data_IF_611900865785
#
_entry.id   IF_611900865785
#
_cell.length_a   1.000
_cell.length_b   1.000
_cell.length_c   1.000
_cell.angle_alpha   90.00
_cell.angle_beta   90.00
_cell.angle_gamma   90.00
#
_symmetry.space_group_name_H-M   'P 1'
#
loop_
_entity.id
_entity.type
_entity.pdbx_description
1 polymer ?
#
# COMPACT_ATOMS: atom_id res chain seq x y z
N UNK A 1 -19.58 -8.96 -7.31
CA UNK A 1 -19.44 -7.45 -6.62
C UNK A 1 -17.84 -7.40 -6.50
N UNK A 2 -16.86 -6.76 -7.09
CA UNK A 2 -15.38 -7.25 -7.34
C UNK A 2 -14.73 -5.31 -6.93
N UNK A 3 -13.84 -6.18 -5.68
CA UNK A 3 -12.88 -5.04 -5.35
C UNK A 3 -11.49 -4.60 -5.23
N UNK A 4 -10.93 -3.44 -5.69
CA UNK A 4 -9.36 -3.68 -6.11
C UNK A 4 -8.98 -2.51 -5.09
N UNK A 5 -8.04 -2.73 -4.56
CA UNK A 5 -6.54 -1.89 -3.81
C UNK A 5 -5.79 -1.94 -4.56
N UNK A 6 -5.61 -0.29 -4.99
CA UNK A 6 -4.09 -0.28 -5.44
C UNK A 6 -3.39 0.43 -4.36
N UNK A 7 -2.43 -0.06 -4.10
CA UNK A 7 -1.17 0.01 -2.86
C UNK A 7 -0.25 0.68 -2.82
N UNK A 8 0.38 2.08 -2.87
CA UNK A 8 1.37 2.78 -3.67
C UNK A 8 2.60 3.38 -2.24
N UNK A 9 3.49 2.13 -2.43
CA UNK A 9 4.69 2.00 -1.40
C UNK A 9 5.51 3.33 -1.40
N UNK A 10 6.96 3.01 -0.65
CA UNK A 10 7.78 3.61 -0.15
C UNK A 10 8.02 5.60 -0.21
N UNK A 11 6.73 6.04 -0.59
CA UNK A 11 6.42 7.44 -0.29
C UNK A 11 6.90 8.28 -1.27
N UNK A 12 7.53 8.22 -2.38
CA UNK A 12 7.77 8.90 -3.05
C UNK A 12 7.22 10.39 -3.55
N UNK A 13 7.54 11.49 -2.68
CA UNK A 13 7.39 12.95 -2.82
C UNK A 13 5.89 13.12 -3.71
N UNK A 14 6.63 13.40 -5.30
CA UNK A 14 6.20 13.48 -6.05
C UNK A 14 5.23 12.63 -7.00
N UNK A 15 5.19 11.43 -6.93
CA UNK A 15 4.41 10.21 -7.10
C UNK A 15 2.97 10.00 -6.20
N UNK A 16 3.33 10.47 -4.73
CA UNK A 16 2.14 10.34 -3.81
C UNK A 16 1.32 11.74 -3.96
N UNK A 17 1.86 12.47 -4.54
CA UNK A 17 1.08 14.13 -4.59
C UNK A 17 0.31 13.58 -6.08
N UNK A 18 0.53 13.36 -7.13
CA UNK A 18 -0.09 13.07 -8.20
C UNK A 18 -0.81 11.75 -8.24
N UNK A 19 -0.27 10.70 -7.52
CA UNK A 19 -1.65 9.54 -7.23
C UNK A 19 -2.51 10.18 -6.47
N UNK A 20 -2.27 11.01 -5.27
CA UNK A 20 -3.47 11.86 -4.54
C UNK A 20 -4.53 11.95 -5.67
N UNK A 21 -3.96 13.79 -6.49
CA UNK A 21 -4.80 13.97 -7.55
C UNK A 21 -5.32 13.64 -8.31
N UNK A 22 -4.72 12.33 -8.91
CA UNK A 22 -5.15 11.25 -9.66
C UNK A 22 -6.55 10.86 -8.97
N UNK A 23 -6.72 9.85 -7.55
CA UNK A 23 -7.74 9.55 -7.06
C UNK A 23 -9.03 10.32 -6.97
N UNK A 24 -8.49 11.40 -6.52
CA UNK A 24 -9.50 12.95 -5.99
C UNK A 24 -10.21 13.04 -7.09
N UNK A 25 -9.77 13.19 -8.20
CA UNK A 25 -10.84 13.66 -9.95
C UNK A 25 -11.56 12.27 -9.96
N UNK A 26 -11.45 11.11 -9.71
CA UNK A 26 -12.41 9.86 -9.64
C UNK A 26 -13.38 10.26 -8.34
N UNK A 27 -13.05 10.74 -7.60
CA UNK A 27 -13.80 10.73 -6.29
C UNK A 27 -13.13 9.34 -5.49
N UNK A 28 -11.90 9.18 -5.54
CA UNK A 28 -11.31 8.00 -4.66
C UNK A 28 -10.51 8.60 -4.08
N UNK A 29 -10.03 7.61 -2.63
CA UNK A 29 -9.36 7.58 -2.06
C UNK A 29 -8.30 6.37 -2.26
N UNK A 30 -6.73 7.02 -2.24
CA UNK A 30 -5.66 6.24 -2.36
C UNK A 30 -5.29 5.88 -1.09
N UNK A 31 -4.27 4.51 -1.24
CA UNK A 31 -3.38 4.13 -0.13
C UNK A 31 -2.35 4.16 -0.27
N UNK A 32 -1.56 5.09 0.44
CA UNK A 32 -0.07 5.22 0.48
C UNK A 32 1.31 4.65 1.70
N UNK A 33 1.63 3.97 1.24
CA UNK A 33 2.48 3.32 2.35
C UNK A 33 3.88 3.68 2.36
N UNK A 34 4.44 4.58 3.90
CA UNK A 34 5.17 5.71 3.50
C UNK A 34 6.56 4.95 4.82
N UNK A 35 7.56 4.86 4.07
CA UNK A 35 8.57 4.71 5.04
C UNK A 35 8.71 5.98 6.14
N UNK A 36 8.98 5.48 7.45
CA UNK A 36 8.61 6.41 8.82
C UNK A 36 9.83 7.25 8.91
N UNK A 37 11.51 6.89 8.61
CA UNK A 37 12.22 7.26 8.20
C UNK A 37 12.54 8.51 7.00
N UNK A 38 11.85 7.96 6.18
CA UNK A 38 11.54 8.81 4.90
C UNK A 38 13.30 9.10 4.27
N UNK A 39 13.52 10.05 4.00
CA UNK A 39 14.74 10.52 3.86
C UNK A 39 15.47 10.56 4.67
N UNK A 40 15.67 10.37 5.57
CA UNK A 40 17.36 10.19 7.02
C UNK A 40 17.00 9.09 7.48
N UNK A 41 16.54 8.04 6.25
CA UNK A 41 16.94 6.02 6.71
C UNK A 41 18.19 5.68 6.42
N UNK A 42 18.64 5.06 6.44
CA UNK A 42 19.49 4.23 6.03
C UNK A 42 19.11 3.78 4.12
N UNK A 43 19.89 4.23 3.55
CA UNK A 43 19.42 3.74 1.54
C UNK A 43 19.99 2.48 1.60
N UNK A 44 19.27 1.23 1.87
CA UNK A 44 19.27 -0.13 1.39
C UNK A 44 19.86 -0.13 0.05
N UNK A 45 19.06 0.51 -0.84
CA UNK A 45 19.26 0.21 -2.31
C UNK A 45 19.47 1.64 -3.01
N UNK A 46 20.02 1.06 -4.35
CA UNK A 46 20.35 2.26 -5.37
C UNK A 46 19.17 2.93 -5.64
N UNK A 47 17.64 2.68 -5.37
CA UNK A 47 16.94 3.24 -6.13
C UNK A 47 15.95 4.35 -4.69
N UNK A 48 16.69 4.01 -3.78
CA UNK A 48 15.53 4.48 -2.63
C UNK A 48 16.90 6.16 -2.73
N UNK A 49 17.74 6.08 -3.05
CA UNK A 49 18.47 7.54 -3.30
C UNK A 49 18.28 8.54 -4.08
N UNK A 50 17.58 7.90 -5.15
CA UNK A 50 17.28 8.92 -6.46
C UNK A 50 16.49 9.62 -6.26
N UNK A 51 15.30 9.24 -5.48
CA UNK A 51 13.90 9.81 -5.44
C UNK A 51 13.77 10.15 -4.23
N UNK A 52 13.20 11.91 -4.11
CA UNK A 52 12.87 12.06 -2.54
C UNK A 52 11.75 11.84 -2.33
N UNK A 53 11.74 11.40 -1.04
CA UNK A 53 10.12 11.16 -0.40
C UNK A 53 9.89 12.13 0.18
N UNK A 54 8.45 11.82 0.76
CA UNK A 54 7.52 13.02 1.74
C UNK A 54 8.27 12.92 3.10
N UNK A 55 7.96 13.61 3.60
CA UNK A 55 8.04 14.11 5.35
C UNK A 55 6.34 13.83 5.83
N UNK A 56 6.25 13.73 7.05
CA UNK A 56 4.97 13.85 7.92
C UNK A 56 4.08 14.77 7.81
N UNK A 57 4.66 16.37 7.24
CA UNK A 57 3.95 17.68 7.17
C UNK A 57 2.93 17.17 5.75
N UNK A 58 3.69 16.84 4.63
CA UNK A 58 2.74 15.71 3.34
C UNK A 58 1.92 14.92 3.94
N UNK A 59 2.67 13.99 4.62
CA UNK A 59 1.51 12.97 4.79
C UNK A 59 -0.25 12.93 5.66
N UNK A 60 0.07 14.37 6.53
CA UNK A 60 -0.59 14.72 7.36
C UNK A 60 -1.93 15.76 6.13
N UNK A 61 -0.64 16.50 5.53
CA UNK A 61 -1.62 17.18 4.08
C UNK A 61 -2.45 16.31 3.69
N UNK A 62 -1.67 14.92 3.32
CA UNK A 62 -2.71 13.93 2.17
C UNK A 62 -3.53 13.22 3.30
N UNK A 63 -3.55 12.95 4.26
CA UNK A 63 -4.70 12.17 5.58
C UNK A 63 -5.93 13.37 5.81
N UNK A 64 -5.31 14.78 5.72
CA UNK A 64 -6.76 15.54 5.86
C UNK A 64 -7.27 15.66 4.82
N UNK A 65 -7.00 15.32 3.44
CA UNK A 65 -7.37 15.12 2.53
C UNK A 65 -8.60 14.28 1.82
N UNK A 66 -8.37 12.82 3.01
CA UNK A 66 -8.97 12.10 3.11
C UNK A 66 -8.29 10.59 2.63
N UNK A 67 -6.92 10.91 2.39
CA UNK A 67 -5.97 9.25 1.80
C UNK A 67 -5.60 8.83 2.88
N UNK A 68 -5.00 7.77 2.75
CA UNK A 68 -4.82 6.56 3.86
C UNK A 68 -3.68 6.82 3.75
N UNK A 69 -3.03 7.13 4.58
CA UNK A 69 -1.42 7.06 4.82
C UNK A 69 -0.85 5.79 5.99
N UNK A 70 -0.04 5.18 5.28
CA UNK A 70 -0.04 3.82 6.23
C UNK A 70 1.22 3.79 6.03
N UNK A 71 1.88 2.77 7.57
CA UNK A 71 2.98 2.53 7.55
C UNK A 71 3.49 1.53 6.55
N UNK A 72 4.84 1.63 6.34
CA UNK A 72 5.49 0.72 5.49
C UNK A 72 7.28 0.14 6.07
N UNK A 73 6.99 1.03 7.12
CA UNK A 73 8.52 -0.26 8.24
C UNK A 73 9.26 1.63 8.25
N UNK A 74 10.07 1.12 9.42
CA UNK A 74 10.89 2.47 9.79
C UNK A 74 11.93 2.85 8.76
N UNK A 75 12.69 1.97 7.92
CA UNK A 75 13.58 1.84 7.17
C UNK A 75 12.72 0.44 5.94
N UNK A 76 13.35 0.17 4.64
CA UNK A 76 12.99 0.06 3.90
C UNK A 76 14.36 -1.31 4.06
N UNK A 77 13.86 -2.52 5.07
CA UNK A 77 14.15 -3.40 5.30
C UNK A 77 13.20 -4.71 5.50
N UNK A 78 14.47 -5.89 4.42
CA UNK A 78 13.43 -7.42 4.65
C UNK A 78 13.19 -7.46 5.83
N UNK A 79 12.18 -7.64 6.18
CA UNK A 79 11.64 -7.82 7.47
C UNK A 79 11.69 -9.58 7.67
N UNK A 80 11.76 -10.24 6.63
CA UNK A 80 11.81 -12.03 6.44
C UNK A 80 13.68 -11.98 6.60
N UNK A 81 14.52 -11.29 6.49
CA UNK A 81 15.86 -11.55 6.68
C UNK A 81 16.77 -11.00 7.31
N UNK A 82 16.11 -10.44 8.33
CA UNK A 82 16.35 -10.20 9.87
C UNK A 82 15.69 -10.82 10.99
N UNK A 83 17.00 -11.17 11.86
CA UNK A 83 16.27 -11.78 12.96
C UNK A 83 14.90 -11.42 13.61
N UNK A 84 13.90 -12.33 14.48
CA UNK A 84 12.45 -11.69 14.75
C UNK A 84 12.46 -10.91 15.47
N UNK A 85 13.41 -10.76 16.84
CA UNK A 85 13.56 -9.40 17.61
C UNK A 85 13.72 -8.19 16.89
N UNK A 86 14.79 -8.57 16.19
CA UNK A 86 14.65 -7.44 15.37
C UNK A 86 13.77 -6.45 14.62
N UNK A 87 13.48 -7.36 13.74
CA UNK A 87 11.97 -7.29 12.80
C UNK A 87 11.30 -6.32 13.64
N UNK A 88 10.54 -7.27 14.94
CA UNK A 88 9.67 -6.38 16.00
C UNK A 88 10.15 -5.56 16.53
N UNK A 89 11.06 -5.12 16.67
CA UNK A 89 11.71 -3.74 16.90
C UNK A 89 11.82 -2.53 16.37
N UNK A 90 11.83 -3.09 14.97
CA UNK A 90 12.16 -2.25 13.53
C UNK A 90 10.50 -1.82 13.58
N UNK A 91 9.54 -2.44 13.51
CA UNK A 91 8.35 -2.42 13.30
C UNK A 91 7.50 -1.67 14.26
N UNK A 92 7.61 -1.95 15.82
CA UNK A 92 7.26 -0.94 16.83
C UNK A 92 7.88 0.12 16.55
N UNK A 93 9.50 0.50 16.26
CA UNK A 93 9.91 2.02 15.75
C UNK A 93 8.84 3.07 15.23
N UNK A 94 8.88 2.19 13.73
CA UNK A 94 8.00 2.42 12.56
C UNK A 94 6.54 2.97 13.20
N UNK A 95 5.90 2.49 14.31
CA UNK A 95 4.82 2.54 14.74
C UNK A 95 4.85 3.44 15.40
N UNK A 96 6.01 3.78 16.30
CA UNK A 96 5.72 5.08 17.39
C UNK A 96 6.08 6.38 16.63
N UNK A 97 7.02 6.18 15.47
CA UNK A 97 7.05 7.64 14.69
C UNK A 97 5.96 7.92 14.14
N UNK A 98 4.83 6.72 13.66
CA UNK A 98 3.92 7.47 13.34
C UNK A 98 3.12 7.94 14.05
N UNK A 99 2.74 7.32 15.24
CA UNK A 99 1.72 8.22 17.08
C UNK A 99 2.26 9.10 17.17
N UNK A 100 3.42 9.65 16.70
CA UNK A 100 4.29 10.62 17.08
C UNK A 100 4.12 11.80 16.22
N UNK A 101 3.66 11.64 14.83
CA UNK A 101 4.22 12.62 13.67
C UNK A 101 2.64 12.32 12.68
N UNK A 102 2.05 11.57 12.69
CA UNK A 102 0.62 11.31 11.66
C UNK A 102 -0.32 11.59 12.69
N UNK A 103 -1.03 12.59 13.08
CA UNK A 103 -2.10 13.60 13.12
C UNK A 103 -3.30 12.25 12.99
N UNK A 104 -3.88 11.88 14.44
CA UNK A 104 -4.71 11.16 14.82
C UNK A 104 -4.91 9.08 13.94
N UNK A 105 -3.03 9.28 13.64
CA UNK A 105 -3.13 7.73 14.11
C UNK A 105 -3.50 6.90 14.74
N UNK A 106 -4.08 5.71 14.76
CA UNK A 106 -4.10 4.50 15.68
C UNK A 106 -3.57 3.31 14.92
N UNK A 107 -2.38 2.45 15.25
CA UNK A 107 -2.20 1.60 15.14
C UNK A 107 -3.38 0.32 14.79
N UNK A 108 -3.95 0.34 15.40
CA UNK A 108 -5.38 -0.86 15.42
C UNK A 108 -6.07 -0.70 14.44
N UNK A 109 -6.44 0.47 13.95
CA UNK A 109 -6.90 0.76 12.82
C UNK A 109 -6.21 0.79 11.48
N UNK A 110 -4.68 0.85 11.14
CA UNK A 110 -4.20 0.57 10.38
C UNK A 110 -3.52 -0.29 10.00
N UNK A 111 -3.01 -0.27 8.39
CA UNK A 111 -2.36 -1.43 7.72
C UNK A 111 -1.30 -1.23 7.71
N UNK A 112 -0.53 -2.43 7.93
CA UNK A 112 0.73 -2.26 7.64
C UNK A 112 1.50 -3.10 6.50
N UNK A 113 2.12 -2.42 5.57
CA UNK A 113 2.80 -2.90 4.33
C UNK A 113 4.20 -3.56 4.66
N UNK A 114 4.72 -4.49 4.60
CA UNK A 114 5.91 -5.32 4.77
C UNK A 114 6.71 -5.02 3.25
N UNK A 115 7.66 -4.12 3.91
CA UNK A 115 8.90 -3.74 2.76
C UNK A 115 9.14 -5.53 1.93
N UNK A 116 9.76 -5.47 0.52
CA UNK A 116 9.78 -5.93 0.00
C UNK A 116 8.62 -7.57 -0.47
N UNK A 117 7.29 -7.00 0.17
CA UNK A 117 6.31 -7.95 0.35
C UNK A 117 6.69 -9.34 0.87
N UNK A 118 7.63 -9.38 1.79
CA UNK A 118 8.21 -10.47 2.94
C UNK A 118 8.03 -10.20 4.61
N UNK A 119 7.31 -11.35 4.03
CA UNK A 119 7.33 -11.69 6.34
C UNK A 119 7.09 -12.78 6.35
N UNK A 120 7.52 -13.28 7.84
CA UNK A 120 7.36 -14.44 8.22
C UNK A 120 6.01 -14.84 8.84
N UNK A 121 5.70 -16.06 9.10
CA UNK A 121 4.32 -16.56 9.97
C UNK A 121 4.39 -16.21 11.14
N UNK A 122 5.96 -16.31 12.38
CA UNK A 122 6.40 -15.90 13.45
C UNK A 122 5.64 -14.14 13.61
N UNK A 123 6.12 -13.49 12.84
CA UNK A 123 6.21 -11.98 12.57
C UNK A 123 4.29 -11.37 12.23
N UNK A 124 4.03 -12.41 11.11
CA UNK A 124 2.64 -11.93 10.94
C UNK A 124 1.77 -12.04 12.50
N UNK A 125 1.99 -13.46 13.41
CA UNK A 125 1.13 -13.87 13.81
C UNK A 125 1.72 -12.60 15.41
N UNK A 126 2.90 -12.25 15.41
CA UNK A 126 2.98 -10.84 16.46
C UNK A 126 2.47 -9.51 15.86
N UNK A 127 2.48 -9.40 14.63
CA UNK A 127 1.61 -8.20 14.17
C UNK A 127 0.34 -8.16 14.59
N UNK A 128 -0.32 -9.58 14.57
CA UNK A 128 -1.81 -9.46 14.57
C UNK A 128 -2.53 -8.73 15.52
N UNK A 129 -1.59 -8.72 16.75
CA UNK A 129 -2.45 -7.62 18.05
C UNK A 129 -1.70 -6.21 17.98
N UNK A 130 -0.86 -5.95 16.80
CA UNK A 130 -0.66 -4.25 17.09
C UNK A 130 -1.20 -3.35 15.92
N UNK A 131 -1.79 -3.93 14.48
CA UNK A 131 -2.57 -3.62 13.63
C UNK A 131 -3.63 -4.21 13.07
N UNK A 132 -4.30 -3.39 12.75
CA UNK A 132 -6.03 -4.30 11.85
C UNK A 132 -5.84 -5.21 10.63
N UNK A 133 -4.92 -4.82 10.06
CA UNK A 133 -4.66 -5.68 8.63
C UNK A 133 -2.75 -5.44 8.73
N UNK A 134 -2.83 -6.31 7.44
CA UNK A 134 -1.03 -6.35 7.14
C UNK A 134 -1.23 -6.89 5.53
N UNK A 135 -0.33 -6.25 5.06
CA UNK A 135 0.24 -6.40 3.24
C UNK A 135 1.32 -7.44 3.46
N UNK A 136 1.11 -8.45 2.58
CA UNK A 136 2.47 -9.40 1.96
C UNK A 136 2.58 -9.66 0.59
N UNK A 137 3.26 -10.45 0.46
CA UNK A 137 3.55 -11.46 -1.16
C UNK A 137 2.72 -12.13 -1.22
N UNK A 138 1.83 -12.69 -2.15
CA UNK A 138 0.72 -13.70 -2.16
C UNK A 138 0.54 -13.76 -3.23
N UNK A 139 -0.96 -14.92 -3.52
CA UNK A 139 -2.31 -14.62 -4.53
C UNK A 139 -2.67 -13.11 -4.44
N UNK A 140 -2.58 -12.34 -5.40
CA UNK A 140 -2.94 -11.04 -5.24
C UNK A 140 -4.84 -10.95 -5.43
N UNK A 141 -5.18 -12.42 -5.78
CA UNK A 141 -6.76 -12.60 -5.76
C UNK A 141 -7.45 -13.17 -4.45
N UNK A 142 -8.04 -12.77 -3.74
CA UNK A 142 -8.39 -13.06 -2.65
C UNK A 142 -10.29 -13.00 -2.89
N UNK A 143 -10.92 -13.91 -1.79
CA UNK A 143 -12.43 -13.62 -1.39
C UNK A 143 -12.52 -12.35 -1.25
N UNK A 144 -14.06 -11.70 -1.19
CA UNK A 144 -14.38 -10.83 -0.82
C UNK A 144 -14.14 -10.67 0.95
N UNK A 145 -13.87 -9.18 0.96
CA UNK A 145 -13.24 -9.37 2.73
C UNK A 145 -14.23 -9.92 3.75
N UNK A 146 -14.06 -10.24 4.56
CA UNK A 146 -14.40 -10.87 5.86
C UNK A 146 -14.16 -10.23 7.01
N UNK A 147 -14.45 -9.81 8.11
CA UNK A 147 -14.80 -9.45 9.47
C UNK A 147 -13.28 -9.49 10.01
N UNK A 148 -12.74 -10.68 10.11
CA UNK A 148 -11.67 -11.43 10.93
C UNK A 148 -10.16 -11.40 9.52
N UNK A 149 -10.55 -11.09 8.53
CA UNK A 149 -9.03 -10.94 7.56
C UNK A 149 -8.37 -10.00 8.81
N UNK A 150 -7.37 -10.46 8.26
CA UNK A 150 -5.94 -9.26 8.69
C UNK A 150 -4.83 -9.41 7.98
N UNK A 151 -4.73 -10.90 6.87
CA UNK A 151 -3.60 -10.86 5.89
C UNK A 151 -4.01 -10.48 4.14
N UNK A 152 -3.65 -9.71 3.72
CA UNK A 152 -3.93 -9.22 2.73
C UNK A 152 -2.61 -9.68 1.75
N UNK A 153 -2.92 -10.38 0.93
CA UNK A 153 -1.95 -10.71 -0.21
C UNK A 153 -1.87 -9.75 -1.72
N UNK A 154 -0.64 -10.05 -2.36
CA UNK A 154 -0.91 -8.51 -3.06
C UNK A 154 0.77 -9.16 -3.99
N UNK A 155 0.45 -8.75 -5.08
CA UNK A 155 1.68 -8.94 -6.42
C UNK A 155 1.70 -7.37 -6.88
N UNK A 156 3.30 -6.98 -7.39
CA UNK A 156 3.92 -6.26 -7.73
C UNK A 156 4.87 -6.73 -9.08
N UNK A 157 5.22 -5.64 -9.91
CA UNK A 157 6.31 -5.69 -11.34
C UNK A 157 6.90 -4.54 -11.39
N UNK A 158 8.30 -4.71 -11.80
CA UNK A 158 9.26 -4.50 -11.67
C UNK A 158 10.56 -5.07 -12.15
N UNK A 159 11.80 -4.18 -12.51
CA UNK A 159 11.94 -2.63 -11.97
C UNK A 159 11.32 -1.73 -13.65
N UNK A 160 10.81 -2.31 -14.37
CA UNK A 160 10.81 -1.53 -15.92
C UNK A 160 9.28 -1.45 -15.30
N UNK A 161 8.64 -0.46 -16.31
CA UNK A 161 7.33 0.28 -15.92
C UNK A 161 5.89 -1.47 -16.08
N UNK A 162 5.38 -0.73 -14.81
CA UNK A 162 4.25 -1.97 -14.97
C UNK A 162 2.65 -2.00 -15.37
N UNK A 163 2.39 -0.77 -16.35
CA UNK A 163 1.54 -0.45 -17.54
C UNK A 163 0.49 -1.73 -17.96
N UNK A 164 1.34 -2.77 -18.49
CA UNK A 164 0.92 -3.99 -19.32
C UNK A 164 0.64 -5.27 -18.12
N UNK A 165 1.20 -5.22 -17.23
CA UNK A 165 1.32 -6.49 -16.56
C UNK A 165 0.14 -5.77 -15.60
N UNK A 166 0.24 -4.59 -14.99
CA UNK A 166 -1.12 -3.84 -14.21
C UNK A 166 -2.29 -4.42 -14.96
N UNK A 167 -2.55 -3.61 -15.83
CA UNK A 167 -3.88 -3.97 -16.98
C UNK A 167 -4.38 -5.60 -16.91
N UNK A 168 -3.40 -6.30 -17.84
CA UNK A 168 -3.57 -6.96 -17.79
C UNK A 168 -3.71 -8.02 -16.94
N UNK A 169 -3.26 -8.04 -15.59
CA UNK A 169 -3.71 -8.08 -14.04
C UNK A 169 -5.32 -8.02 -13.84
N UNK A 170 -5.71 -7.17 -13.56
CA UNK A 170 -6.86 -6.26 -13.36
C UNK A 170 -8.07 -6.95 -14.53
N UNK A 171 -7.45 -7.09 -16.08
CA UNK A 171 -8.55 -7.63 -16.86
C UNK A 171 -8.78 -9.15 -16.61
N UNK A 172 -7.98 -9.99 -16.60
CA UNK A 172 -7.70 -11.13 -15.71
C UNK A 172 -8.57 -11.61 -14.26
N UNK A 173 -8.13 -10.64 -13.56
CA UNK A 173 -9.51 -10.72 -12.46
C UNK A 173 -10.66 -10.56 -12.91
N UNK A 174 -11.33 -9.17 -13.57
CA UNK A 174 -12.35 -9.22 -13.85
C UNK A 174 -13.07 -10.33 -14.29
N UNK A 175 -12.69 -11.06 -15.40
CA UNK A 175 -12.54 -11.88 -16.28
C UNK A 175 -13.03 -13.34 -14.98
N UNK A 176 -12.13 -13.48 -13.82
CA UNK A 176 -12.34 -14.73 -13.06
C UNK A 176 -13.56 -14.37 -11.98
N UNK A 177 -14.42 -13.54 -11.98
CA UNK A 177 -15.73 -13.44 -11.06
C UNK A 177 -15.47 -12.32 -9.58
N UNK A 178 -16.51 -12.58 -8.41
CA UNK A 178 -16.43 -11.91 -7.33
C UNK A 178 -14.88 -12.28 -6.87
N UNK A 179 -14.38 -11.19 -6.20
CA UNK A 179 -13.03 -11.27 -5.29
C UNK A 179 -12.64 -9.81 -4.76
N UNK A 180 -11.51 -9.61 -4.23
CA UNK A 180 -10.47 -8.73 -3.92
C UNK A 180 -9.11 -8.55 -4.84
N UNK A 181 -8.87 -8.16 -5.43
CA UNK A 181 -7.68 -7.90 -5.80
C UNK A 181 -6.93 -6.91 -4.92
N UNK A 182 -5.40 -6.71 -4.97
CA UNK A 182 -4.18 -6.05 -4.17
C UNK A 182 -3.29 -6.10 -5.23
N UNK A 183 -3.20 -4.75 -5.94
CA UNK A 183 -1.70 -4.62 -6.49
C UNK A 183 -1.19 -3.76 -5.59
N UNK A 184 0.75 -4.15 -5.59
CA UNK A 184 1.33 -3.54 -5.07
C UNK A 184 1.82 -1.92 -6.12
N UNK A 185 2.10 -0.94 -5.75
CA UNK A 185 2.99 -0.07 -6.95
C UNK A 185 3.65 0.55 -6.02
N UNK A 186 4.98 1.56 -6.62
CA UNK A 186 5.44 2.66 -6.04
C UNK A 186 5.46 4.00 -6.59
N UNK A 187 5.82 4.18 -7.63
CA UNK A 187 5.65 5.64 -7.85
C UNK A 187 4.69 5.32 -9.36
N UNK A 188 4.64 6.84 -10.05
CA UNK A 188 4.66 7.32 -11.38
C UNK A 188 5.58 7.53 -12.54
N UNK A 189 5.56 7.30 -13.55
CA UNK A 189 5.32 7.87 -14.63
C UNK A 189 7.30 7.70 -14.61
N UNK A 190 8.44 8.45 -14.22
CA UNK A 190 9.62 7.88 -13.81
C UNK A 190 10.34 8.07 -12.35
N UNK A 191 9.51 8.20 -11.80
CA UNK A 191 9.56 8.16 -10.11
C UNK A 191 9.05 6.56 -9.91
N UNK A 192 10.29 5.97 -8.64
CA UNK A 192 10.22 4.54 -8.21
C UNK A 192 10.06 3.53 -8.96
N UNK A 193 10.13 1.86 -8.35
CA UNK A 193 10.44 0.98 -8.88
C UNK A 193 9.52 0.38 -9.31
N UNK A 194 9.23 -0.16 -10.90
CA UNK A 194 8.05 -0.56 -11.41
C UNK A 194 7.28 0.47 -11.69
N UNK A 195 7.17 2.00 -11.98
CA UNK A 195 6.59 2.65 -12.18
C UNK A 195 5.17 2.38 -13.21
N UNK A 196 4.25 3.24 -12.89
CA UNK A 196 2.68 3.03 -13.74
C UNK A 196 2.60 4.62 -14.53
N UNK A 197 2.34 4.85 -15.33
CA UNK A 197 2.07 5.91 -16.30
C UNK A 197 0.98 6.43 -15.88
N UNK A 198 0.96 7.91 -15.67
CA UNK A 198 -0.09 8.71 -14.48
C UNK A 198 -1.41 8.76 -15.74
N UNK A 199 -1.53 8.70 -17.43
CA UNK A 199 -2.39 8.22 -18.41
C UNK A 199 -2.56 7.20 -17.61
N UNK A 200 -2.34 6.41 -17.55
CA UNK A 200 -2.45 4.82 -17.73
C UNK A 200 -3.27 4.97 -16.00
N UNK A 201 -3.05 5.08 -15.15
CA UNK A 201 -3.19 5.12 -13.75
C UNK A 201 -4.87 6.16 -14.13
N UNK A 202 -4.71 6.99 -14.15
CA UNK A 202 -6.21 7.92 -14.61
C UNK A 202 -7.15 7.21 -15.46
N UNK A 203 -6.91 6.45 -16.77
CA UNK A 203 -7.89 5.71 -17.49
C UNK A 203 -8.20 4.30 -16.66
N UNK A 204 -7.59 3.84 -15.97
CA UNK A 204 -8.10 2.67 -15.28
C UNK A 204 -8.84 3.12 -14.59
N UNK A 205 -8.41 3.94 -13.48
CA UNK A 205 -9.70 4.31 -12.36
C UNK A 205 -10.92 4.33 -13.03
N UNK A 206 -11.22 5.41 -14.26
CA UNK A 206 -12.59 5.78 -15.17
C UNK A 206 -13.04 4.61 -15.69
N UNK A 207 -12.14 3.65 -16.00
CA UNK A 207 -12.51 2.18 -16.76
C UNK A 207 -13.11 1.00 -15.21
N UNK A 208 -12.56 1.43 -14.42
CA UNK A 208 -12.93 0.33 -12.72
C UNK A 208 -13.85 1.04 -12.63
N UNK A 209 -14.52 2.41 -12.46
CA UNK A 209 -15.86 2.94 -12.20
C UNK A 209 -16.61 2.19 -12.85
N UNK A 210 -16.65 2.66 -14.23
CA UNK A 210 -17.41 2.51 -15.24
C UNK A 210 -18.09 1.12 -15.14
N UNK A 211 -17.33 0.29 -14.70
CA UNK A 211 -17.21 -1.29 -14.46
C UNK A 211 -18.07 -1.22 -13.05
N UNK A 212 -18.27 -1.10 -12.54
CA UNK A 212 -19.08 -0.73 -10.67
C UNK A 212 -17.85 -1.41 -10.43
N UNK A 213 -16.82 -1.58 -10.31
CA UNK A 213 -15.54 -2.04 -9.45
C UNK A 213 -15.33 -1.38 -8.65
N UNK A 214 -15.11 -1.63 -7.36
CA UNK A 214 -15.24 -0.67 -6.13
C UNK A 214 -13.49 -0.68 -5.90
N UNK A 215 -12.79 0.75 -5.85
CA UNK A 215 -11.34 0.82 -6.07
C UNK A 215 -11.91 1.51 -4.51
N UNK A 216 -10.22 0.75 -3.43
CA UNK A 216 -10.71 0.93 -2.05
C UNK A 216 -9.47 0.86 -1.14
N UNK A 217 -8.80 1.52 -0.47
CA UNK A 217 -7.90 0.94 0.61
C UNK A 217 -7.97 0.16 0.78
N UNK A 218 -7.20 -0.68 1.58
CA UNK A 218 -7.25 -2.06 2.23
C UNK A 218 -8.14 -1.92 3.55
N UNK A 219 -8.31 -0.99 4.59
CA UNK A 219 -8.86 -0.93 5.88
C UNK A 219 -10.19 -0.62 5.42
N UNK A 220 -10.49 0.39 4.25
CA UNK A 220 -11.60 0.29 3.95
C UNK A 220 -12.52 -0.90 3.41
N UNK A 221 -11.56 -1.34 2.44
CA UNK A 221 -11.99 -2.89 1.55
C UNK A 221 -12.90 -3.71 2.98
N UNK A 222 -12.03 -3.86 3.61
CA UNK A 222 -12.39 -4.76 5.20
C UNK A 222 -13.86 -4.16 5.52
N UNK A 223 -14.06 -3.32 5.46
CA UNK A 223 -15.23 -2.23 6.63
C UNK A 223 -16.50 -2.98 5.30
N UNK A 224 -16.10 -3.31 4.51
CA UNK A 224 -16.96 -3.57 3.52
C UNK A 224 -17.60 -5.65 4.29
N UNK A 225 -17.22 -5.64 4.88
CA UNK A 225 -17.06 -7.20 5.32
C UNK A 225 -18.90 -7.18 5.54
N UNK A 226 -19.26 -8.34 4.78
CA UNK A 226 -20.72 -8.66 4.66
C UNK A 226 -20.49 -9.53 5.89
N UNK A 227 -21.80 -9.21 6.43
CA UNK A 227 -22.26 -9.92 7.74
C UNK A 227 -22.07 -11.78 6.99
N UNK A 228 -21.29 -12.47 6.94
CA UNK A 228 -21.34 -13.84 6.84
C UNK A 228 -22.94 -14.21 7.71
#
# INVERSE_FOLDING_TARGET
MNVVTLSFDDGFERSSLRTAEIFERHGLVAELNVIAAGNQGKPDEKWHRRWRKGGFSLWNELKARGHHVMPHGLEHTNKAEVPLADAQRLIEACLDVFRAELSGFDASEASFAFPYNRSTAELEAWLRTRVRAFRTGGDPVMPLPHSNQQRVTCISFGPGRCDDHLLGTIESFLAGGPGWLCYNLHGLDDEGWGPVGSDTLDQLLEQLIAKDVRVLPITAALDLAVAT
#
